data_IF_220028060512
#
_entry.id   IF_220028060512
#
_cell.length_a   1.000
_cell.length_b   1.000
_cell.length_c   1.000
_cell.angle_alpha   90.00
_cell.angle_beta   90.00
_cell.angle_gamma   90.00
#
_symmetry.space_group_name_H-M   'P 1'
#
loop_
_entity.id
_entity.type
_entity.pdbx_description
1 polymer ?
#
# COMPACT_ATOMS: atom_id res chain seq x y z
N UNK A 1 3.85 1.46 -3.15
CA UNK A 1 3.77 2.33 -2.27
C UNK A 1 4.34 3.46 -2.23
N UNK A 2 4.02 4.78 -2.40
CA UNK A 2 5.45 6.24 -2.45
C UNK A 2 5.41 5.88 -0.47
N UNK A 3 6.82 7.12 -0.08
CA UNK A 3 7.10 7.24 0.96
C UNK A 3 6.18 7.56 1.85
N UNK A 4 5.32 8.70 1.50
CA UNK A 4 4.63 9.34 2.46
C UNK A 4 3.10 8.32 3.33
N UNK A 5 2.92 7.59 1.97
CA UNK A 5 2.24 6.05 2.77
C UNK A 5 2.79 5.44 3.65
N UNK A 6 4.25 5.05 3.79
CA UNK A 6 4.57 4.24 4.30
C UNK A 6 4.87 5.23 5.83
N UNK A 7 5.01 6.39 5.52
CA UNK A 7 5.17 6.86 6.68
C UNK A 7 3.71 6.69 7.56
N UNK A 8 3.04 7.20 7.23
CA UNK A 8 1.55 6.98 7.24
C UNK A 8 1.30 5.77 7.78
N UNK A 9 1.12 4.94 6.79
CA UNK A 9 1.47 3.04 7.79
C UNK A 9 2.11 2.96 8.67
N UNK A 10 3.16 3.40 8.83
CA UNK A 10 3.93 3.14 10.50
C UNK A 10 3.33 4.05 11.76
N UNK A 11 3.01 5.02 11.03
CA UNK A 11 2.13 5.82 11.64
C UNK A 11 1.04 4.76 12.80
N UNK A 12 0.35 4.12 11.74
CA UNK A 12 -0.88 3.51 12.23
C UNK A 12 -0.19 2.42 13.39
N UNK A 13 0.85 1.78 13.11
CA UNK A 13 1.24 0.72 13.70
C UNK A 13 1.53 0.98 15.40
N UNK A 14 2.06 1.96 15.12
CA UNK A 14 2.50 3.18 16.58
C UNK A 14 1.64 3.55 17.65
N UNK A 15 0.33 3.86 16.78
CA UNK A 15 -0.91 4.23 17.81
C UNK A 15 -1.52 3.00 18.30
N UNK A 16 -1.87 3.60 19.78
CA UNK A 16 -2.69 3.04 20.78
C UNK A 16 -3.39 2.50 20.14
N UNK A 17 -3.94 0.98 20.33
CA UNK A 17 -5.19 0.39 19.59
C UNK A 17 -5.12 0.26 17.82
N UNK A 18 -3.92 1.21 17.33
CA UNK A 18 -4.06 0.52 15.33
C UNK A 18 -5.17 1.35 14.84
N UNK A 19 -5.10 2.88 15.55
CA UNK A 19 -7.11 2.96 15.11
C UNK A 19 -6.46 4.80 15.35
N UNK A 20 -7.34 5.56 14.03
CA UNK A 20 -7.03 6.63 14.29
C UNK A 20 -8.89 6.88 14.15
N UNK A 21 -9.82 7.71 15.02
CA UNK A 21 -10.94 8.22 14.94
C UNK A 21 -11.33 9.47 14.25
N UNK A 22 -11.92 9.35 12.76
CA UNK A 22 -12.31 10.25 11.97
C UNK A 22 -12.97 11.79 12.31
N UNK A 23 -12.60 12.53 13.54
CA UNK A 23 -12.88 13.69 13.88
C UNK A 23 -11.70 13.96 13.31
N UNK A 24 -12.06 15.79 13.20
CA UNK A 24 -11.95 16.19 12.10
C UNK A 24 -10.63 16.77 12.99
N UNK A 25 -10.31 17.29 14.70
CA UNK A 25 -9.41 17.09 15.53
C UNK A 25 -8.00 16.27 14.83
N UNK A 26 -8.41 14.83 15.26
CA UNK A 26 -7.78 14.13 15.46
C UNK A 26 -6.96 13.80 14.00
N UNK A 27 -7.46 13.78 12.50
CA UNK A 27 -7.35 14.06 11.42
C UNK A 27 -6.18 15.35 10.96
N UNK A 28 -6.49 16.31 11.57
CA UNK A 28 -5.70 17.37 11.64
C UNK A 28 -4.28 17.60 12.15
N UNK A 29 -4.38 16.80 13.55
CA UNK A 29 -3.25 16.87 14.55
C UNK A 29 -2.31 15.63 13.93
N UNK A 30 -2.80 14.15 13.53
CA UNK A 30 -2.29 13.30 12.82
C UNK A 30 -1.41 13.60 11.59
N UNK A 31 -1.98 14.49 10.92
CA UNK A 31 -1.61 15.28 9.69
C UNK A 31 -0.02 16.17 10.27
N UNK A 32 -0.28 17.08 11.17
CA UNK A 32 0.64 17.90 11.79
C UNK A 32 1.87 17.02 12.14
N UNK A 33 1.30 16.15 13.29
CA UNK A 33 2.83 15.38 13.60
C UNK A 33 3.49 14.42 12.45
N UNK A 34 2.68 14.67 11.36
CA UNK A 34 3.93 14.02 10.24
C UNK A 34 4.21 14.76 9.13
N UNK A 35 3.65 15.98 9.54
CA UNK A 35 4.53 17.39 8.59
C UNK A 35 3.80 17.45 7.36
N UNK A 36 2.50 16.68 7.36
CA UNK A 36 1.58 17.07 6.30
C UNK A 36 0.87 17.47 6.06
N UNK A 37 0.20 18.28 4.65
CA UNK A 37 -1.35 18.93 4.67
C UNK A 37 -2.09 18.06 5.08
N UNK A 38 -3.79 18.13 6.15
CA UNK A 38 -4.56 17.61 5.85
C UNK A 38 -5.18 16.56 5.02
N UNK A 39 -4.90 17.57 3.71
CA UNK A 39 -5.78 16.77 2.01
C UNK A 39 -4.45 16.08 2.14
N UNK A 40 -3.04 16.03 2.07
CA UNK A 40 -2.37 14.96 1.41
C UNK A 40 -2.60 13.72 3.04
N UNK A 41 -2.89 13.86 3.68
CA UNK A 41 -2.90 12.88 4.40
C UNK A 41 -4.11 12.41 4.31
N UNK A 42 -5.47 13.29 4.01
CA UNK A 42 -6.30 12.63 3.79
C UNK A 42 -6.33 11.60 2.31
N UNK A 43 -5.54 12.14 1.67
CA UNK A 43 -5.60 11.22 0.25
C UNK A 43 -4.68 10.21 0.16
N UNK A 44 -3.95 10.17 1.63
CA UNK A 44 -3.17 8.66 2.15
C UNK A 44 -3.96 7.52 2.79
N UNK A 45 -4.76 8.32 3.54
CA UNK A 45 -5.74 7.51 3.83
C UNK A 45 -6.52 7.02 2.71
N UNK A 46 -7.40 7.92 1.71
CA UNK A 46 -8.12 6.65 0.66
C UNK A 46 -7.28 6.09 0.46
N UNK A 47 -5.86 5.94 -0.16
CA UNK A 47 -5.23 5.46 -0.59
C UNK A 47 -4.25 3.54 -0.05
N UNK A 48 -4.59 3.39 1.20
CA UNK A 48 -4.29 2.67 1.96
C UNK A 48 -5.26 2.37 2.32
N UNK A 49 -7.00 2.31 2.66
CA UNK A 49 -8.04 1.97 2.72
C UNK A 49 -8.56 1.04 1.34
N UNK A 50 -8.70 1.72 -0.29
CA UNK A 50 -8.34 1.22 -1.38
C UNK A 50 -7.36 0.10 -1.47
N UNK A 51 -6.27 0.34 -1.11
CA UNK A 51 -5.18 -0.93 -1.13
C UNK A 51 -5.75 -1.82 -0.17
N UNK A 52 -6.37 -1.92 0.76
CA UNK A 52 -6.69 -3.24 2.23
C UNK A 52 -5.38 -2.72 2.68
N UNK A 53 -4.92 -2.10 2.86
CA UNK A 53 -3.63 -1.45 3.90
C UNK A 53 -4.43 -1.38 5.27
N UNK A 54 -5.67 -0.38 5.43
CA UNK A 54 -6.57 0.10 6.32
C UNK A 54 -8.25 0.10 6.21
N UNK A 55 -8.48 -0.42 6.97
CA UNK A 55 -10.35 -0.58 7.32
C UNK A 55 -11.37 0.60 7.96
N UNK A 56 -11.53 0.62 7.24
CA UNK A 56 -13.27 1.65 7.87
C UNK A 56 -13.57 1.15 9.22
N UNK A 57 -13.73 1.59 10.17
CA UNK A 57 -14.58 1.70 11.07
C UNK A 57 -15.81 2.27 11.23
N UNK A 58 -17.24 1.85 11.19
CA UNK A 58 -18.24 2.41 10.86
C UNK A 58 -18.94 2.19 12.73
N UNK A 59 -19.79 3.33 12.87
CA UNK A 59 -20.56 3.51 13.86
C UNK A 59 -21.37 2.28 14.19
N UNK A 60 -22.35 2.28 14.99
CA UNK A 60 -24.06 1.25 14.85
C UNK A 60 -24.75 2.53 13.75
N UNK A 61 -24.53 3.24 13.73
CA UNK A 61 -25.44 4.16 13.09
C UNK A 61 -25.25 4.27 11.41
N UNK A 62 -24.24 3.34 11.02
CA UNK A 62 -23.19 3.31 9.65
C UNK A 62 -22.89 4.60 9.39
N UNK A 63 -22.26 5.14 10.11
CA UNK A 63 -21.17 6.30 10.12
C UNK A 63 -19.94 5.83 9.83
N UNK A 64 -18.67 6.43 8.99
CA UNK A 64 -17.41 6.19 9.36
C UNK A 64 -17.00 6.87 10.80
N UNK A 65 -16.77 5.75 11.60
CA UNK A 65 -16.50 6.53 12.80
C UNK A 65 -14.31 6.63 13.11
N UNK A 66 -13.82 5.98 12.31
CA UNK A 66 -12.34 5.98 11.91
C UNK A 66 -11.98 5.18 11.03
N UNK A 67 -10.96 4.60 11.45
CA UNK A 67 -9.93 4.16 10.22
C UNK A 67 -9.01 3.12 11.32
N UNK A 68 -9.12 1.64 11.18
CA UNK A 68 -8.16 0.48 11.49
C UNK A 68 -6.95 0.19 10.88
N UNK A 69 -5.93 -0.33 11.22
CA UNK A 69 -4.93 -1.22 10.50
C UNK A 69 -5.96 -2.14 10.62
N UNK A 70 -5.31 -3.26 9.51
CA UNK A 70 -6.03 -3.99 8.71
C UNK A 70 -4.81 -5.34 8.43
N UNK A 71 -5.37 -6.82 8.63
CA UNK A 71 -4.26 -7.72 8.80
C UNK A 71 -3.04 -7.35 7.81
N UNK A 72 -3.28 -6.96 6.26
CA UNK A 72 -2.58 -6.63 5.28
C UNK A 72 -2.06 -5.83 5.96
N UNK A 73 -2.10 -4.28 6.58
CA UNK A 73 -1.54 -3.37 6.79
C UNK A 73 -0.52 -3.72 8.02
N UNK A 74 -0.70 -4.71 8.62
CA UNK A 74 0.30 -5.00 9.85
C UNK A 74 1.61 -5.96 8.96
N UNK A 75 0.63 -6.91 8.35
CA UNK A 75 2.22 -7.49 7.67
C UNK A 75 2.51 -7.22 6.10
N UNK A 76 2.43 -5.86 5.96
CA UNK A 76 2.35 -5.31 4.75
C UNK A 76 3.59 -5.80 3.63
N UNK A 77 4.87 -5.90 4.58
CA UNK A 77 5.95 -6.63 4.23
C UNK A 77 5.84 -7.81 3.53
N UNK A 78 5.29 -8.79 3.99
CA UNK A 78 4.88 -10.30 4.00
C UNK A 78 3.86 -10.32 3.01
N UNK A 79 2.74 -9.63 3.01
CA UNK A 79 1.78 -9.83 1.62
C UNK A 79 2.61 -9.17 0.67
N UNK A 80 3.33 -8.36 0.40
CA UNK A 80 4.03 -7.50 -0.44
C UNK A 80 4.93 -8.72 -1.04
N UNK A 81 5.48 -9.76 -0.26
CA UNK A 81 6.87 -10.78 -0.95
C UNK A 81 5.60 -11.58 -1.86
N UNK A 82 4.74 -12.19 -0.79
CA UNK A 82 3.52 -12.95 -1.26
C UNK A 82 3.04 -12.46 -2.97
N UNK A 83 2.63 -11.34 -3.14
CA UNK A 83 2.01 -10.64 -4.20
C UNK A 83 3.12 -10.79 -5.15
N UNK A 84 4.51 -10.61 -5.10
CA UNK A 84 5.39 -10.47 -5.99
C UNK A 84 5.69 -11.83 -6.75
N UNK A 85 5.96 -12.95 -5.60
CA UNK A 85 5.74 -14.36 -5.76
C UNK A 85 4.88 -14.77 -6.39
N UNK A 86 3.63 -14.93 -6.15
CA UNK A 86 2.32 -14.78 -7.08
C UNK A 86 2.43 -14.46 -8.39
N UNK A 87 2.92 -13.01 -8.68
CA UNK A 87 3.13 -12.11 -10.27
C UNK A 87 3.99 -12.88 -11.00
N UNK A 88 5.24 -13.05 -10.24
CA UNK A 88 6.41 -14.24 -11.07
C UNK A 88 5.82 -15.17 -11.62
N UNK A 89 5.03 -15.94 -10.22
CA UNK A 89 4.53 -17.60 -10.78
C UNK A 89 3.60 -16.78 -12.27
N UNK A 90 3.01 -16.24 -11.90
CA UNK A 90 1.55 -16.24 -13.30
C UNK A 90 2.23 -15.39 -14.47
N UNK A 91 3.48 -14.84 -14.45
CA UNK A 91 3.74 -14.79 -15.50
C UNK A 91 5.22 -14.99 -16.12
N UNK A 92 5.55 -16.19 -15.82
CA UNK A 92 6.30 -17.48 -15.77
C UNK A 92 6.48 -17.29 -17.33
N UNK A 93 5.88 -17.74 -18.00
CA UNK A 93 6.19 -17.96 -19.97
C UNK A 93 6.23 -16.72 -20.48
N UNK A 94 5.23 -15.72 -19.93
CA UNK A 94 6.23 -14.33 -20.07
C UNK A 94 7.74 -13.85 -20.49
N UNK A 95 7.64 -14.24 -19.06
CA UNK A 95 9.50 -14.25 -18.88
C UNK A 95 10.06 -15.25 -19.50
N UNK A 96 9.87 -16.62 -20.10
CA UNK A 96 10.75 -17.25 -20.52
C UNK A 96 10.39 -17.02 -22.07
N UNK A 97 9.34 -16.18 -22.53
CA UNK A 97 9.25 -15.75 -23.76
C UNK A 97 10.10 -14.07 -24.21
N UNK A 98 10.18 -13.85 -23.05
CA UNK A 98 11.36 -12.51 -23.35
C UNK A 98 12.65 -12.60 -23.35
N UNK A 99 13.18 -14.20 -22.86
CA UNK A 99 14.21 -14.59 -22.49
C UNK A 99 14.72 -14.76 -23.55
N UNK A 100 13.40 -15.93 -24.38
CA UNK A 100 14.27 -16.24 -25.90
C UNK A 100 14.09 -15.15 -26.84
N UNK A 101 13.17 -14.71 -26.83
CA UNK A 101 13.21 -12.87 -27.65
C UNK A 101 14.92 -12.05 -27.87
N UNK A 102 15.15 -12.40 -26.50
CA UNK A 102 16.27 -11.43 -26.19
C UNK A 102 17.77 -12.07 -26.77
N UNK A 103 17.88 -13.54 -26.40
CA UNK A 103 18.19 -14.26 -27.19
C UNK A 103 18.65 -14.47 -28.41
N UNK A 104 17.61 -14.65 -29.43
CA UNK A 104 17.25 -14.15 -30.59
C UNK A 104 17.92 -13.08 -31.20
N UNK A 105 17.34 -12.48 -30.79
CA UNK A 105 17.81 -10.60 -30.76
C UNK A 105 19.38 -10.31 -30.76
N UNK A 106 19.95 -10.91 -29.88
CA UNK A 106 21.58 -10.93 -29.90
C UNK A 106 22.35 -11.62 -30.78
N UNK A 107 21.73 -12.88 -31.31
CA UNK A 107 21.96 -13.79 -32.27
C UNK A 107 22.34 -13.30 -33.66
N UNK A 108 20.87 -12.42 -34.10
CA UNK A 108 20.58 -11.30 -34.89
C UNK A 108 21.59 -10.79 -35.44
N UNK A 109 21.88 -9.84 -34.19
CA UNK A 109 23.02 -9.11 -34.13
C UNK A 109 24.35 -9.11 -34.75
N UNK A 110 24.72 -10.30 -33.97
CA UNK A 110 26.11 -11.09 -34.63
C UNK A 110 26.49 -11.79 -35.22
N UNK A 111 26.00 -11.93 -36.34
CA UNK A 111 25.41 -12.48 -37.82
C UNK A 111 25.29 -11.11 -38.87
N UNK A 112 25.50 -10.15 -38.28
CA UNK A 112 24.94 -8.54 -38.93
C UNK A 112 26.38 -8.50 -39.22
#
# INVERSE_FOLDING_TARGET
>A
MDKTSKTVLNYFKNLPNQRLLYFDSNVSDAAKELNLSTSEFQACLRFLIENKYLEIINSSKGRKAGVVLSHTGLHHSEFKRISTINYLKDKWISIFALIVSIISLIISLSKL
#
